data_IF_722250924978
#
_entry.id   IF_722250924978
#
_cell.length_a   1.000
_cell.length_b   1.000
_cell.length_c   1.000
_cell.angle_alpha   90.00
_cell.angle_beta   90.00
_cell.angle_gamma   90.00
#
_symmetry.space_group_name_H-M   'P 1'
#
loop_
_entity.id
_entity.type
_entity.pdbx_description
1 polymer ?
#
# COMPACT_ATOMS: atom_id res chain seq x y z
N UNK A 1 -15.26 -55.19 -77.88
CA UNK A 1 -15.30 -54.73 -76.72
C UNK A 1 -14.09 -53.98 -76.25
N UNK A 2 -14.17 -52.63 -76.59
CA UNK A 2 -13.06 -51.64 -76.58
C UNK A 2 -13.36 -50.34 -75.64
N UNK A 3 -12.32 -50.26 -74.49
CA UNK A 3 -13.09 -49.20 -73.76
C UNK A 3 -13.14 -47.85 -73.93
N UNK A 4 -13.74 -47.15 -72.99
CA UNK A 4 -13.49 -45.80 -73.84
C UNK A 4 -12.39 -44.99 -72.45
N UNK A 5 -12.21 -44.12 -73.38
CA UNK A 5 -10.61 -43.89 -72.89
C UNK A 5 -10.88 -42.42 -71.69
N UNK A 6 -9.69 -42.80 -70.77
CA UNK A 6 -9.31 -41.51 -69.44
C UNK A 6 -9.82 -40.32 -69.85
N UNK A 7 -10.62 -39.50 -68.84
CA UNK A 7 -10.86 -38.45 -68.78
C UNK A 7 -8.98 -37.47 -67.66
N UNK A 8 -8.69 -36.61 -69.32
CA UNK A 8 -7.15 -35.73 -68.44
C UNK A 8 -7.48 -35.29 -67.52
N UNK A 9 -6.95 -34.85 -66.37
CA UNK A 9 -7.36 -33.65 -65.33
C UNK A 9 -7.29 -32.48 -66.19
N UNK A 10 -8.20 -31.64 -65.68
CA UNK A 10 -7.73 -30.11 -65.74
C UNK A 10 -6.88 -29.08 -64.90
N UNK A 11 -5.86 -28.40 -65.04
CA UNK A 11 -5.05 -27.49 -64.12
C UNK A 11 -5.54 -26.66 -63.35
N UNK A 12 -4.90 -27.23 -61.43
CA UNK A 12 -5.69 -26.01 -60.82
C UNK A 12 -5.07 -24.64 -60.86
N UNK A 13 -5.71 -23.43 -61.07
CA UNK A 13 -5.23 -22.67 -61.13
C UNK A 13 -4.90 -22.10 -59.32
N UNK A 14 -4.10 -21.76 -58.78
CA UNK A 14 -3.55 -21.57 -57.51
C UNK A 14 -3.61 -20.00 -57.58
N UNK A 15 -4.41 -19.35 -56.62
CA UNK A 15 -5.25 -17.71 -56.59
C UNK A 15 -4.38 -17.97 -55.07
N UNK A 16 -3.08 -16.88 -55.13
CA UNK A 16 -2.50 -16.37 -54.47
C UNK A 16 -3.13 -15.45 -53.51
N UNK A 17 -3.64 -15.28 -52.32
CA UNK A 17 -3.91 -14.34 -51.55
C UNK A 17 -2.72 -12.71 -51.56
N UNK A 18 -3.49 -11.77 -52.42
CA UNK A 18 -2.53 -10.63 -52.12
C UNK A 18 -3.30 -9.92 -50.60
N UNK A 19 -1.87 -10.09 -49.61
CA UNK A 19 -2.33 -9.36 -48.34
C UNK A 19 -1.67 -8.34 -48.49
N UNK A 20 -3.43 -7.26 -48.67
CA UNK A 20 -2.75 -5.72 -48.18
C UNK A 20 -1.96 -5.56 -46.58
N UNK A 21 -0.76 -5.14 -46.68
CA UNK A 21 0.25 -4.47 -45.48
C UNK A 21 -0.92 -3.65 -45.03
N UNK A 22 -2.00 -3.79 -44.15
CA UNK A 22 -2.21 -2.43 -43.12
C UNK A 22 -1.62 -1.72 -42.77
N UNK A 23 -1.25 -0.93 -42.64
CA UNK A 23 -0.09 0.08 -41.83
C UNK A 23 -0.96 0.82 -40.65
N UNK A 24 -1.23 -0.08 -39.76
CA UNK A 24 -1.94 0.44 -38.48
C UNK A 24 -0.73 1.03 -37.61
N UNK A 25 -0.54 2.39 -37.56
CA UNK A 25 -0.18 3.34 -37.00
C UNK A 25 -0.98 3.39 -35.56
N UNK A 26 -0.76 2.10 -34.63
CA UNK A 26 -1.47 2.40 -33.19
C UNK A 26 -1.01 2.99 -32.88
N UNK A 27 -1.63 4.59 -32.05
CA UNK A 27 -1.72 5.09 -31.32
C UNK A 27 -1.53 4.85 -30.02
N UNK A 28 -0.23 4.20 -29.85
CA UNK A 28 0.28 3.47 -28.41
C UNK A 28 0.02 4.79 -27.37
N UNK A 29 -1.39 4.45 -26.76
CA UNK A 29 -1.87 5.09 -25.40
C UNK A 29 -0.56 4.68 -24.24
N UNK A 30 0.39 6.04 -23.22
CA UNK A 30 1.14 5.14 -22.58
C UNK A 30 0.80 4.37 -21.37
N UNK A 31 1.69 3.15 -21.46
CA UNK A 31 0.80 2.18 -20.45
C UNK A 31 0.65 3.09 -19.07
N UNK A 32 0.01 2.69 -18.10
CA UNK A 32 -0.04 3.42 -17.02
C UNK A 32 1.27 3.28 -15.89
N UNK A 33 2.40 2.45 -16.19
CA UNK A 33 3.80 3.01 -15.97
C UNK A 33 4.47 3.71 -16.76
N UNK A 34 4.64 4.16 -17.95
CA UNK A 34 5.06 5.09 -18.67
C UNK A 34 3.98 6.17 -18.65
N UNK A 35 2.93 6.40 -18.22
CA UNK A 35 2.14 7.38 -16.74
C UNK A 35 2.62 8.14 -15.75
N UNK A 36 2.99 6.87 -14.56
CA UNK A 36 3.85 7.10 -13.17
C UNK A 36 5.11 8.09 -14.07
N UNK A 37 5.76 7.26 -15.15
CA UNK A 37 7.12 8.12 -14.93
C UNK A 37 6.58 9.41 -15.87
N UNK A 38 6.00 9.40 -15.97
CA UNK A 38 5.80 11.09 -16.53
C UNK A 38 4.86 12.04 -15.67
N UNK A 39 4.42 11.91 -14.89
CA UNK A 39 3.66 11.93 -13.78
C UNK A 39 4.27 13.29 -12.98
N UNK A 40 3.47 14.34 -12.77
CA UNK A 40 3.50 15.03 -11.63
C UNK A 40 3.71 14.04 -10.41
N UNK A 41 4.74 14.58 -9.67
CA UNK A 41 5.13 13.87 -8.63
C UNK A 41 5.02 15.39 -6.87
N UNK A 42 4.35 14.85 -5.78
CA UNK A 42 4.37 15.81 -4.91
C UNK A 42 5.90 15.49 -3.43
N UNK A 43 6.51 15.94 -3.49
CA UNK A 43 8.06 15.45 -2.77
C UNK A 43 7.16 14.80 -1.43
N UNK A 44 7.74 14.35 -0.45
CA UNK A 44 7.08 13.87 0.69
C UNK A 44 7.65 14.15 1.95
N UNK A 45 9.46 13.66 1.51
CA UNK A 45 10.29 14.68 2.65
C UNK A 45 10.25 16.18 2.99
N UNK A 46 9.70 16.83 2.76
CA UNK A 46 9.46 18.29 2.83
C UNK A 46 8.69 18.99 3.65
N UNK A 47 8.52 19.88 4.04
CA UNK A 47 7.48 20.77 4.96
C UNK A 47 6.67 20.86 4.11
N UNK A 48 7.07 21.95 2.92
CA UNK A 48 6.46 22.52 2.02
C UNK A 48 5.67 21.81 0.56
N UNK A 49 4.56 22.05 -0.02
CA UNK A 49 3.83 21.71 -0.78
C UNK A 49 4.90 21.64 -1.98
N UNK A 50 5.80 20.84 -2.05
CA UNK A 50 6.88 21.45 -3.78
C UNK A 50 6.18 20.35 -4.64
N UNK A 51 5.35 20.27 -5.97
CA UNK A 51 5.37 19.35 -7.02
C UNK A 51 6.59 19.53 -8.00
N UNK A 52 7.01 18.10 -8.72
CA UNK A 52 7.61 17.84 -9.64
C UNK A 52 7.38 17.69 -10.81
N UNK A 53 8.00 18.14 -11.82
CA UNK A 53 7.33 17.13 -13.23
C UNK A 53 8.52 16.23 -13.25
N UNK A 54 8.40 14.74 -13.58
CA UNK A 54 9.04 13.31 -14.23
C UNK A 54 9.11 13.22 -14.91
N UNK A 55 10.62 13.00 -16.17
CA UNK A 55 10.33 12.72 -17.25
C UNK A 55 10.97 11.76 -17.30
N UNK A 56 10.49 10.25 -17.77
CA UNK A 56 10.92 8.67 -17.53
C UNK A 56 11.30 8.74 -16.65
N UNK A 57 10.85 8.68 -15.56
CA UNK A 57 11.16 8.47 -13.93
C UNK A 57 11.54 8.56 -13.22
N UNK A 58 12.06 10.22 -13.85
CA UNK A 58 13.30 10.72 -13.37
C UNK A 58 12.97 12.04 -13.04
N UNK A 59 13.25 12.99 -11.89
CA UNK A 59 13.78 14.22 -11.65
C UNK A 59 14.74 14.41 -10.47
N UNK A 60 16.28 15.66 -11.56
CA UNK A 60 16.93 15.63 -10.66
C UNK A 60 17.04 17.66 -11.04
N UNK A 61 17.41 17.99 -9.53
CA UNK A 61 17.48 19.42 -9.57
C UNK A 61 18.86 19.63 -8.73
N UNK A 62 19.72 20.90 -8.79
CA UNK A 62 20.92 21.42 -7.95
C UNK A 62 21.95 20.37 -8.22
N UNK A 63 22.96 20.81 -7.98
CA UNK A 63 24.68 20.09 -8.02
C UNK A 63 24.62 18.95 -6.93
N UNK A 64 25.09 17.64 -7.43
CA UNK A 64 24.87 16.67 -6.33
C UNK A 64 25.96 17.12 -5.25
N UNK A 65 25.64 16.70 -4.01
CA UNK A 65 26.10 17.08 -2.36
C UNK A 65 25.73 18.71 -2.46
N UNK A 66 24.90 19.45 -2.90
CA UNK A 66 24.78 21.16 -2.49
C UNK A 66 23.41 20.98 -1.51
N UNK A 67 23.10 21.89 -1.03
CA UNK A 67 22.08 21.59 0.04
C UNK A 67 20.68 21.91 -0.83
N UNK A 68 21.05 22.27 -1.40
CA UNK A 68 19.42 21.98 -2.97
C UNK A 68 19.27 21.43 -3.70
N UNK A 69 20.29 19.75 -3.56
CA UNK A 69 20.11 18.84 -4.06
C UNK A 69 19.05 17.97 -4.39
N UNK A 70 18.00 17.62 -5.27
CA UNK A 70 16.81 16.68 -4.79
C UNK A 70 16.83 15.59 -6.40
N UNK A 71 17.04 14.02 -5.87
CA UNK A 71 16.91 13.51 -6.89
C UNK A 71 16.27 12.85 -6.64
N UNK A 72 14.62 12.15 -7.61
CA UNK A 72 13.38 11.49 -7.73
C UNK A 72 13.81 10.76 -8.76
N UNK A 73 13.55 9.41 -8.10
CA UNK A 73 13.28 8.08 -9.33
C UNK A 73 12.30 7.15 -9.19
N UNK A 74 11.51 6.94 -9.91
CA UNK A 74 10.19 5.93 -10.28
C UNK A 74 10.98 4.43 -9.78
N UNK A 75 11.02 3.90 -8.73
CA UNK A 75 11.42 2.01 -8.91
C UNK A 75 10.24 1.36 -9.49
N UNK A 76 10.99 -0.10 -9.89
CA UNK A 76 10.31 -0.71 -10.26
C UNK A 76 8.68 -1.22 -9.49
N UNK A 77 8.71 -1.27 -8.63
CA UNK A 77 7.60 -1.60 -7.86
C UNK A 77 6.02 -0.43 -8.47
N UNK A 78 5.25 -0.66 -9.24
CA UNK A 78 3.88 0.04 -9.80
C UNK A 78 2.86 -1.50 -10.30
N UNK A 79 1.61 -0.80 -9.57
CA UNK A 79 0.31 -1.88 -9.57
C UNK A 79 -0.38 -0.52 -9.70
N UNK A 80 -1.45 -1.14 -10.15
CA UNK A 80 -2.98 -0.44 -10.67
C UNK A 80 -4.09 -1.27 -10.46
N UNK A 81 -4.97 -0.75 -10.24
CA UNK A 81 -6.85 -1.24 -9.60
C UNK A 81 -7.64 -0.28 -8.57
N UNK A 82 -8.63 -0.59 -8.70
CA UNK A 82 -9.45 -0.04 -8.50
C UNK A 82 -10.01 0.03 -6.55
N UNK A 83 -9.11 1.10 -6.19
CA UNK A 83 -9.00 1.67 -4.53
C UNK A 83 -10.14 2.21 -4.06
N UNK A 84 -10.81 2.54 -4.66
CA UNK A 84 -11.84 3.39 -3.70
C UNK A 84 -13.63 3.12 -4.10
N UNK A 85 -13.39 2.01 -5.16
CA UNK A 85 -14.15 1.65 -5.48
C UNK A 85 -15.74 1.89 -6.37
N UNK A 86 -15.21 3.47 -7.04
CA UNK A 86 -15.86 3.82 -7.57
C UNK A 86 -15.84 3.58 -9.40
N UNK A 87 -14.77 2.30 -9.87
CA UNK A 87 -15.07 1.86 -11.27
C UNK A 87 -13.74 1.98 -11.73
N UNK A 88 -13.01 3.04 -11.76
CA UNK A 88 -11.50 3.52 -11.97
C UNK A 88 -10.40 2.92 -11.55
N UNK A 89 -9.30 2.63 -12.16
CA UNK A 89 -8.52 2.05 -11.52
C UNK A 89 -7.34 3.37 -11.04
N UNK A 90 -7.04 3.25 -9.73
CA UNK A 90 -5.83 4.08 -9.20
C UNK A 90 -4.51 3.31 -9.67
N UNK A 91 -3.69 3.80 -9.26
CA UNK A 91 -1.95 3.20 -9.92
C UNK A 91 -1.04 4.04 -8.30
N UNK A 92 -0.17 3.11 -8.06
CA UNK A 92 0.61 2.90 -6.87
C UNK A 92 1.95 3.00 -7.33
N UNK A 93 2.77 3.66 -6.53
CA UNK A 93 4.17 2.95 -7.46
C UNK A 93 4.81 3.57 -6.41
N UNK A 94 5.89 2.99 -5.98
CA UNK A 94 7.15 3.41 -4.81
C UNK A 94 8.03 4.51 -5.53
N UNK A 95 8.31 5.47 -4.93
CA UNK A 95 9.03 6.49 -5.64
C UNK A 95 10.31 7.13 -4.29
N UNK A 96 11.33 7.21 -4.95
CA UNK A 96 12.69 7.03 -4.46
C UNK A 96 12.95 8.80 -4.05
N UNK A 97 13.34 9.37 -3.07
CA UNK A 97 13.87 10.73 -2.61
C UNK A 97 15.04 10.69 -2.17
N UNK A 98 16.24 11.64 -2.71
CA UNK A 98 17.34 11.86 -2.17
C UNK A 98 18.16 13.64 -2.13
N UNK A 99 18.34 14.03 -0.92
CA UNK A 99 18.73 15.27 -0.71
C UNK A 99 19.94 15.99 -0.61
N UNK A 100 21.09 14.73 -1.32
CA UNK A 100 22.81 15.63 -1.48
C UNK A 100 23.37 14.51 -0.40
N UNK A 101 22.68 13.96 0.79
CA UNK A 101 23.29 13.13 1.46
C UNK A 101 23.13 11.33 1.26
N UNK A 102 23.32 10.17 2.17
CA UNK A 102 23.49 9.07 1.46
C UNK A 102 21.90 7.94 1.81
N UNK A 103 21.13 8.95 2.44
CA UNK A 103 19.62 8.15 2.64
C UNK A 103 19.15 8.53 0.99
N UNK A 104 18.00 7.74 1.15
CA UNK A 104 17.38 7.17 -0.25
C UNK A 104 15.63 6.97 1.09
N UNK A 105 15.11 8.25 0.83
CA UNK A 105 13.85 7.65 1.31
C UNK A 105 12.80 7.48 0.20
N UNK A 106 12.47 6.13 0.38
CA UNK A 106 10.49 5.18 -0.34
C UNK A 106 10.02 5.80 0.09
N UNK A 107 9.16 5.90 -0.81
CA UNK A 107 7.30 6.45 -0.84
C UNK A 107 6.76 5.65 -1.42
N UNK A 108 5.42 5.64 -0.50
CA UNK A 108 4.13 4.65 -1.59
C UNK A 108 3.57 5.83 -1.77
N UNK A 109 3.09 5.57 -3.14
CA UNK A 109 2.29 7.04 -3.51
C UNK A 109 1.30 6.64 -4.62
N UNK A 110 -0.13 7.38 -4.43
CA UNK A 110 -1.18 6.76 -5.14
C UNK A 110 -1.56 7.84 -6.07
N UNK A 111 -1.94 7.37 -7.34
CA UNK A 111 -2.08 8.07 -8.23
C UNK A 111 -3.30 7.97 -8.71
N UNK A 112 -4.08 9.03 -8.85
CA UNK A 112 -6.18 8.49 -9.49
C UNK A 112 -5.58 8.63 -10.90
N UNK A 113 -6.60 7.86 -11.56
CA UNK A 113 -6.29 8.30 -13.52
C UNK A 113 -7.49 9.21 -13.45
N UNK A 114 -7.38 10.44 -13.67
CA UNK A 114 -8.70 11.10 -14.13
C UNK A 114 -8.34 11.27 -16.13
N UNK A 115 -9.46 10.85 -16.38
CA UNK A 115 -9.63 10.70 -17.88
C UNK A 115 -8.12 10.75 -18.65
N UNK A 116 -7.12 9.60 -18.33
CA UNK A 116 -5.88 9.17 -18.82
C UNK A 116 -4.47 10.18 -18.34
N UNK A 117 -4.96 10.67 -17.44
CA UNK A 117 -3.86 11.71 -16.61
C UNK A 117 -3.57 11.61 -15.32
N UNK A 118 -2.77 10.69 -14.80
CA UNK A 118 -2.83 10.80 -13.28
C UNK A 118 -2.26 11.70 -12.74
N UNK A 119 -3.23 12.31 -11.62
CA UNK A 119 -3.25 12.89 -10.65
C UNK A 119 -2.84 12.59 -9.45
N UNK A 120 -1.60 13.51 -8.54
CA UNK A 120 -1.33 12.71 -7.20
C UNK A 120 -2.55 12.99 -5.94
N UNK A 121 -2.59 11.76 -5.28
CA UNK A 121 -3.67 11.80 -4.49
C UNK A 121 -2.64 12.04 -3.31
N UNK A 122 -1.51 10.95 -2.89
CA UNK A 122 -1.05 10.78 -1.79
C UNK A 122 0.21 10.37 -1.35
N UNK A 123 0.86 10.34 -0.89
CA UNK A 123 2.38 9.72 -0.18
C UNK A 123 2.65 9.35 1.30
N UNK A 124 2.54 7.70 1.52
CA UNK A 124 3.41 7.66 3.05
C UNK A 124 4.65 7.10 2.99
N UNK A 125 5.80 7.87 3.63
CA UNK A 125 7.21 7.22 3.66
C UNK A 125 6.92 5.36 4.26
N UNK A 126 7.43 4.89 3.32
CA UNK A 126 7.80 3.28 3.92
C UNK A 126 9.23 3.12 4.45
N UNK A 127 10.35 3.44 4.31
CA UNK A 127 11.66 3.98 4.98
C UNK A 127 12.74 4.58 4.15
N UNK A 128 13.84 4.60 4.80
CA UNK A 128 15.53 4.95 4.12
C UNK A 128 16.00 3.50 3.77
N UNK A 129 15.97 3.78 2.42
CA UNK A 129 16.15 2.18 1.65
C UNK A 129 16.15 1.25 1.87
N UNK A 130 14.70 0.58 1.83
CA UNK A 130 13.84 -0.49 2.44
C UNK A 130 14.01 -1.47 1.11
N UNK A 131 14.10 -2.99 1.20
CA UNK A 131 14.23 -3.98 -0.02
C UNK A 131 13.04 -4.32 0.43
N UNK A 132 12.40 -4.05 -1.10
CA UNK A 132 11.32 -4.20 -1.32
C UNK A 132 11.00 -5.60 -2.01
N UNK A 133 9.76 -6.69 -1.49
CA UNK A 133 9.65 -7.52 -1.89
C UNK A 133 8.78 -7.44 -3.00
N UNK A 134 7.88 -7.16 -2.90
CA UNK A 134 6.29 -7.02 -3.28
C UNK A 134 5.68 -5.92 -2.92
N UNK A 135 4.60 -5.24 -4.26
CA UNK A 135 3.72 -4.16 -4.29
C UNK A 135 2.52 -4.96 -5.09
N UNK A 136 1.03 -4.74 -4.95
CA UNK A 136 0.05 -5.36 -5.31
C UNK A 136 -1.22 -4.27 -5.10
N UNK A 137 -2.32 -4.25 -5.65
CA UNK A 137 -3.92 -4.05 -5.51
C UNK A 137 -4.43 -5.31 -5.49
N UNK A 138 -4.85 -5.88 -4.34
CA UNK A 138 -6.13 -6.99 -4.00
C UNK A 138 -7.29 -6.17 -3.23
N UNK A 139 -8.59 -6.56 -3.35
CA UNK A 139 -9.70 -6.51 -2.86
C UNK A 139 -9.92 -4.99 -2.37
N UNK A 140 -9.46 -3.57 -3.33
CA UNK A 140 -9.18 -2.90 -2.91
C UNK A 140 -8.14 -2.20 -2.20
N UNK A 141 -7.53 -2.87 -1.38
CA UNK A 141 -6.46 -2.23 -0.55
C UNK A 141 -4.86 -3.09 -1.39
N UNK A 142 -4.16 -2.09 -1.13
CA UNK A 142 -2.66 -1.81 -1.29
C UNK A 142 -1.89 -2.84 -0.94
N UNK A 143 -1.25 -3.81 -1.03
CA UNK A 143 -0.49 -4.96 -0.14
C UNK A 143 0.68 -4.38 -0.61
N UNK A 144 1.94 -4.23 0.22
CA UNK A 144 3.42 -4.01 0.41
C UNK A 144 3.95 -5.24 1.60
N UNK A 145 5.23 -6.16 0.63
CA UNK A 145 5.98 -6.86 1.54
C UNK A 145 7.85 -5.85 1.28
N UNK A 146 7.72 -5.37 2.46
CA UNK A 146 9.09 -4.94 2.68
C UNK A 146 9.62 -5.00 3.83
N UNK A 147 11.16 -4.99 3.60
CA UNK A 147 12.10 -5.23 4.70
C UNK A 147 12.25 -3.79 4.94
N UNK A 148 12.23 -3.37 6.32
CA UNK A 148 12.85 -1.90 6.87
C UNK A 148 14.10 -2.06 7.80
N UNK A 149 14.72 -0.73 8.30
CA UNK A 149 15.07 -0.45 9.48
C UNK A 149 14.51 -1.39 10.79
N UNK A 150 14.77 -2.57 11.69
CA UNK A 150 14.28 -2.15 13.02
C UNK A 150 15.07 -1.05 14.02
N UNK A 151 14.65 -0.63 14.84
CA UNK A 151 15.47 0.38 15.96
C UNK A 151 17.00 -0.48 16.24
N UNK A 152 17.35 -1.64 16.14
CA UNK A 152 18.79 -1.86 16.26
C UNK A 152 19.67 -1.70 14.94
N UNK A 153 18.83 -1.53 14.06
CA UNK A 153 19.57 -1.48 12.71
C UNK A 153 20.63 -0.10 12.45
N UNK A 154 21.81 -0.28 11.83
CA UNK A 154 22.55 0.64 10.96
C UNK A 154 21.49 1.22 10.18
N UNK A 155 21.80 2.44 9.76
CA UNK A 155 21.06 2.87 9.27
C UNK A 155 21.00 2.38 7.26
N UNK A 156 22.66 2.13 7.50
CA UNK A 156 22.68 1.13 5.68
C UNK A 156 21.66 0.11 5.71
N UNK A 157 21.70 -0.38 6.40
CA UNK A 157 21.30 -1.83 6.22
C UNK A 157 19.88 -2.55 6.99
N UNK A 158 18.40 -2.56 6.49
CA UNK A 158 17.58 -2.83 7.32
C UNK A 158 17.30 -4.40 7.16
N UNK A 159 16.62 -4.78 8.38
CA UNK A 159 16.29 -6.38 8.19
C UNK A 159 15.17 -7.14 8.94
N UNK A 160 14.18 -5.72 9.42
CA UNK A 160 12.89 -6.36 10.04
C UNK A 160 12.06 -6.51 8.55
N UNK A 161 11.15 -7.29 8.06
CA UNK A 161 10.14 -8.06 7.31
C UNK A 161 9.04 -7.26 8.13
N UNK A 162 8.27 -6.91 6.91
CA UNK A 162 7.00 -5.75 7.31
C UNK A 162 6.32 -6.64 6.20
N UNK A 163 4.85 -6.69 6.40
CA UNK A 163 3.77 -6.65 5.65
C UNK A 163 2.84 -5.98 6.19
N UNK A 164 1.93 -4.88 5.50
CA UNK A 164 0.89 -4.55 5.29
C UNK A 164 0.17 -3.96 3.96
N UNK A 165 -1.16 -3.86 4.67
CA UNK A 165 -2.37 -3.22 3.84
C UNK A 165 -2.97 -1.69 3.59
N UNK A 166 -2.66 -1.06 2.74
CA UNK A 166 -3.48 0.36 2.98
C UNK A 166 -4.49 0.03 1.96
N UNK A 167 -5.66 0.59 2.87
CA UNK A 167 -7.14 1.58 2.32
C UNK A 167 -6.68 2.96 1.62
N UNK A 168 -6.94 3.03 0.80
CA UNK A 168 -7.58 4.67 0.16
C UNK A 168 -9.08 5.12 0.81
N UNK A 169 -8.36 6.17 2.03
CA UNK A 169 -9.81 6.24 2.39
C UNK A 169 -10.58 7.80 2.58
N UNK A 170 -11.71 8.04 2.79
CA UNK A 170 -12.07 9.57 2.35
C UNK A 170 -10.76 10.41 2.27
N UNK A 171 -11.25 11.64 1.45
CA UNK A 171 -10.03 12.53 1.13
C UNK A 171 -8.66 12.40 1.59
N UNK A 172 -8.52 11.67 0.35
CA UNK A 172 -7.18 10.78 -0.28
C UNK A 172 -6.15 10.86 1.31
N UNK A 173 -6.71 10.05 2.09
CA UNK A 173 -5.46 9.99 3.13
C UNK A 173 -5.47 8.08 2.89
N UNK A 174 -4.33 7.86 3.10
CA UNK A 174 -3.97 6.14 2.78
C UNK A 174 -4.04 5.81 4.84
N UNK A 175 -4.88 4.88 4.77
CA UNK A 175 -5.10 4.69 6.29
C UNK A 175 -4.22 2.86 5.76
N UNK A 176 -3.18 2.63 7.00
CA UNK A 176 -3.06 1.22 7.19
C UNK A 176 -4.37 0.41 7.69
N UNK A 177 -4.61 -0.71 7.08
CA UNK A 177 -5.52 -1.30 7.74
C UNK A 177 -4.76 -2.78 8.39
N UNK A 178 -3.67 -3.24 8.02
CA UNK A 178 -3.01 -4.27 8.86
C UNK A 178 -1.54 -3.97 8.92
N UNK A 179 -0.92 -4.52 9.69
CA UNK A 179 0.80 -4.33 9.87
C UNK A 179 1.09 -5.36 10.53
N UNK A 180 2.19 -6.34 10.00
CA UNK A 180 2.67 -7.34 10.55
C UNK A 180 4.20 -7.50 10.42
N UNK A 181 5.11 -7.44 11.73
CA UNK A 181 6.32 -7.30 11.84
C UNK A 181 6.64 -9.67 11.58
N UNK A 182 8.01 -9.95 10.94
CA UNK A 182 8.54 -11.14 11.62
C UNK A 182 9.68 -11.19 12.64
N UNK A 183 9.55 -11.70 12.99
CA UNK A 183 10.59 -12.11 14.27
C UNK A 183 12.10 -12.97 13.37
N UNK A 184 13.01 -13.02 13.98
CA UNK A 184 14.48 -13.33 13.23
C UNK A 184 14.00 -15.25 12.75
N UNK A 185 13.11 -15.29 13.38
CA UNK A 185 12.61 -17.36 13.19
C UNK A 185 11.68 -17.38 12.03
N UNK A 186 11.16 -15.94 11.55
CA UNK A 186 10.52 -15.94 10.23
C UNK A 186 9.11 -16.06 11.13
N UNK A 187 8.88 -16.18 12.43
CA UNK A 187 7.16 -16.30 12.66
C UNK A 187 6.13 -14.82 12.81
N UNK A 188 5.50 -14.69 11.99
CA UNK A 188 4.81 -13.43 12.09
C UNK A 188 4.18 -12.95 13.48
N UNK A 189 4.29 -11.66 13.71
CA UNK A 189 3.69 -11.16 14.33
C UNK A 189 2.34 -10.33 14.06
N UNK A 190 1.24 -11.05 14.36
CA UNK A 190 -0.18 -10.81 14.06
C UNK A 190 -1.04 -10.33 14.85
N UNK A 191 -1.64 -9.11 15.29
CA UNK A 191 -2.67 -9.13 15.53
C UNK A 191 -4.44 -9.34 14.50
N UNK A 192 -5.63 -10.05 15.43
CA UNK A 192 -6.70 -10.07 14.25
C UNK A 192 -7.56 -9.57 15.53
N UNK A 193 -8.50 -8.35 15.29
CA UNK A 193 -9.85 -7.94 15.74
C UNK A 193 -10.71 -9.27 15.06
N UNK A 194 -11.89 -9.76 15.94
CA UNK A 194 -12.70 -10.94 15.68
C UNK A 194 -13.68 -10.05 15.37
N UNK A 195 -14.00 -9.39 16.69
CA UNK A 195 -15.15 -8.61 16.80
C UNK A 195 -15.23 -7.14 17.12
N UNK A 196 -15.63 -6.15 17.52
CA UNK A 196 -16.88 -6.39 15.89
C UNK A 196 -16.57 -6.53 14.70
N UNK A 197 -17.28 -6.77 13.60
CA UNK A 197 -16.93 -6.55 12.40
C UNK A 197 -16.43 -5.64 11.84
N UNK A 198 -15.47 -4.92 10.72
CA UNK A 198 -15.15 -4.29 10.07
C UNK A 198 -16.74 -3.24 9.72
N UNK A 199 -16.84 -1.81 9.64
CA UNK A 199 -18.30 -1.24 9.68
C UNK A 199 -19.49 -1.02 10.52
N UNK A 200 -19.06 -1.59 11.76
CA UNK A 200 -20.20 -2.04 12.56
C UNK A 200 -20.83 -0.65 13.12
N UNK A 201 -22.39 -0.83 13.40
CA UNK A 201 -22.49 0.48 14.35
C UNK A 201 -22.41 -0.21 15.80
N UNK A 202 -22.11 1.50 16.21
CA UNK A 202 -21.64 1.04 17.67
C UNK A 202 -22.04 2.34 18.71
N UNK A 203 -22.73 2.46 19.66
CA UNK A 203 -23.01 3.24 20.79
C UNK A 203 -22.38 3.59 22.17
N UNK A 204 -21.89 4.98 22.14
CA UNK A 204 -20.65 5.26 23.19
C UNK A 204 -19.52 4.19 24.17
N UNK A 205 -19.92 2.80 23.33
CA UNK A 205 -18.65 1.66 23.62
C UNK A 205 -18.71 0.39 22.64
N UNK A 206 -18.12 0.02 22.74
CA UNK A 206 -17.89 -1.28 21.68
C UNK A 206 -17.08 -2.45 22.51
N UNK A 207 -17.15 -3.06 22.63
CA UNK A 207 -16.69 -4.50 22.90
C UNK A 207 -15.71 -5.43 21.85
N UNK A 208 -14.27 -4.88 21.99
CA UNK A 208 -13.38 -5.46 21.16
C UNK A 208 -12.78 -6.42 21.11
N UNK A 209 -13.02 -7.91 20.57
CA UNK A 209 -12.00 -8.95 20.72
C UNK A 209 -11.48 -9.55 19.79
N UNK A 210 -10.56 -10.27 20.00
CA UNK A 210 -9.36 -10.57 19.22
C UNK A 210 -8.25 -11.45 19.62
N UNK A 211 -7.21 -11.80 18.78
CA UNK A 211 -6.08 -12.79 18.96
C UNK A 211 -5.02 -12.24 18.82
N UNK A 212 -3.86 -12.48 19.33
CA UNK A 212 -2.49 -11.76 19.01
C UNK A 212 -1.15 -13.22 18.50
N UNK A 213 -0.50 -13.21 17.46
CA UNK A 213 0.23 -14.47 17.31
C UNK A 213 0.90 -14.92 18.45
N UNK A 214 1.84 -13.41 19.02
CA UNK A 214 3.11 -12.99 19.94
C UNK A 214 2.47 -12.47 21.05
N UNK A 215 2.33 -13.13 22.17
CA UNK A 215 1.97 -11.56 23.12
C UNK A 215 2.49 -10.63 23.11
N UNK A 216 2.05 -9.43 23.23
CA UNK A 216 2.60 -8.08 23.60
C UNK A 216 3.93 -7.91 24.95
N UNK A 217 4.85 -6.76 25.12
CA UNK A 217 5.22 -6.85 26.42
C UNK A 217 4.63 -6.61 27.37
N UNK A 218 4.10 -6.93 28.74
CA UNK A 218 3.73 -6.80 29.88
C UNK A 218 2.26 -7.53 29.68
N UNK A 219 2.23 -8.35 28.63
CA UNK A 219 0.57 -8.36 27.76
C UNK A 219 -0.12 -7.09 27.53
N UNK A 220 0.40 -6.38 26.69
CA UNK A 220 -0.49 -4.96 27.01
C UNK A 220 -0.16 -4.77 25.41
N UNK A 221 -1.42 -4.29 24.80
CA UNK A 221 -1.45 -3.96 23.72
C UNK A 221 -1.95 -2.32 23.88
N UNK A 222 -1.77 -1.08 22.70
CA UNK A 222 -2.13 -0.02 22.83
C UNK A 222 -3.98 -0.33 22.24
N UNK A 223 -4.96 0.72 22.16
CA UNK A 223 -5.49 0.93 20.95
C UNK A 223 -5.75 2.66 20.74
N UNK A 224 -5.73 2.96 19.51
CA UNK A 224 -6.19 4.31 19.30
C UNK A 224 -7.52 4.61 18.57
N UNK A 225 -8.44 5.20 18.34
CA UNK A 225 -8.84 6.19 17.86
C UNK A 225 -9.19 7.04 16.97
N UNK A 226 -9.34 6.81 15.47
CA UNK A 226 -9.20 8.01 14.31
C UNK A 226 -10.56 8.57 14.25
N UNK A 227 -10.59 10.15 13.46
CA UNK A 227 -11.25 10.58 12.62
C UNK A 227 -11.09 9.89 11.59
N UNK A 228 -11.96 10.80 10.45
CA UNK A 228 -12.01 10.26 9.00
C UNK A 228 -10.42 11.29 8.22
N UNK A 229 -10.29 12.13 9.01
CA UNK A 229 -8.92 13.03 8.64
C UNK A 229 -7.50 12.74 9.54
N UNK A 230 -7.56 11.45 10.10
CA UNK A 230 -6.50 11.21 10.77
C UNK A 230 -6.60 11.83 11.95
N UNK A 231 -6.96 12.64 12.67
CA UNK A 231 -7.17 12.78 14.49
C UNK A 231 -7.09 12.12 15.37
N UNK A 232 -6.07 11.76 16.14
CA UNK A 232 -6.29 10.95 17.24
C UNK A 232 -7.45 12.06 18.28
N UNK A 233 -8.80 10.98 18.19
CA UNK A 233 -10.34 10.78 19.84
C UNK A 233 -9.69 10.57 20.85
N UNK A 234 -9.18 9.76 20.53
CA UNK A 234 -8.58 8.47 21.68
C UNK A 234 -8.09 7.71 22.03
N UNK A 235 -6.95 6.68 23.23
CA UNK A 235 -5.89 6.14 23.17
C UNK A 235 -6.28 5.49 24.23
N UNK A 236 -6.28 4.27 24.43
CA UNK A 236 -6.11 3.12 25.86
C UNK A 236 -4.90 2.30 25.69
N UNK A 237 -5.44 1.18 26.48
CA UNK A 237 -4.65 0.11 27.22
C UNK A 237 -5.75 -1.46 26.87
N UNK A 238 -5.25 -2.69 26.13
CA UNK A 238 -5.87 -3.75 25.78
C UNK A 238 -4.76 -4.75 26.30
N UNK A 239 -5.44 -5.41 27.72
CA UNK A 239 -4.93 -6.98 28.02
C UNK A 239 -5.23 -7.56 27.27
N UNK A 240 -4.06 -8.33 27.14
CA UNK A 240 -3.60 -9.65 26.26
C UNK A 240 -4.05 -10.82 27.58
N UNK A 241 -4.98 -12.11 27.42
CA UNK A 241 -5.05 -13.09 28.13
C UNK A 241 -3.92 -14.05 27.22
N UNK A 242 -2.78 -14.47 27.82
CA UNK A 242 -1.89 -15.56 27.61
C UNK A 242 -1.29 -16.48 28.40
N UNK A 243 -1.14 -17.75 28.18
CA UNK A 243 -0.23 -18.11 28.94
C UNK A 243 1.02 -18.12 29.66
N UNK A 244 1.97 -17.73 28.59
CA UNK A 244 3.41 -17.77 28.74
C UNK A 244 3.71 -16.83 27.70
N UNK A 245 5.06 -15.76 28.07
CA UNK A 245 5.80 -14.59 27.38
C UNK A 245 5.92 -14.76 26.04
N UNK A 246 5.61 -13.79 24.88
CA UNK A 246 5.38 -14.68 23.89
C UNK A 246 4.56 -15.77 22.94
N UNK A 247 3.76 -16.28 23.87
CA UNK A 247 2.75 -17.23 23.16
C UNK A 247 1.60 -16.58 22.77
N UNK A 248 0.77 -17.30 21.97
CA UNK A 248 -0.48 -16.92 21.38
C UNK A 248 -1.22 -16.64 22.33
N UNK A 249 -2.27 -15.50 22.41
CA UNK A 249 -3.36 -14.73 23.39
C UNK A 249 -4.42 -14.73 22.69
N UNK A 250 -5.26 -13.88 23.50
CA UNK A 250 -6.83 -13.57 23.23
C UNK A 250 -6.62 -12.19 24.15
N UNK A 251 -7.63 -10.99 23.64
CA UNK A 251 -8.24 -10.20 23.86
C UNK A 251 -9.59 -9.94 23.91
N UNK A 252 -10.20 -8.79 24.85
CA UNK A 252 -11.85 -8.84 24.90
C UNK A 252 -12.04 -7.71 26.08
N UNK A 253 -11.94 -6.53 25.26
CA UNK A 253 -11.58 -5.34 26.35
C UNK A 253 -13.17 -4.89 25.83
N UNK A 254 -13.73 -3.69 26.60
CA UNK A 254 -14.68 -2.90 26.31
C UNK A 254 -14.39 -1.61 26.37
N UNK A 255 -14.07 -0.90 25.16
CA UNK A 255 -13.55 0.90 24.61
C UNK A 255 -14.67 1.43 24.99
N UNK A 256 -14.65 2.72 25.56
CA UNK A 256 -15.46 3.59 25.53
C UNK A 256 -15.20 4.91 24.56
N UNK A 257 -16.11 4.81 23.75
CA UNK A 257 -15.71 6.10 22.61
C UNK A 257 -15.84 7.64 22.89
N UNK A 258 -16.36 7.88 24.06
CA UNK A 258 -16.29 9.02 24.49
C UNK A 258 -17.40 9.97 23.97
N UNK A 259 -17.13 11.13 23.52
CA UNK A 259 -17.99 12.03 23.31
C UNK A 259 -18.23 12.45 21.58
N UNK A 260 -17.75 11.22 20.87
CA UNK A 260 -17.61 11.05 19.19
C UNK A 260 -19.14 11.28 18.90
N UNK A 261 -19.15 12.48 18.41
CA UNK A 261 -20.35 12.56 17.37
C UNK A 261 -21.09 11.68 16.43
N UNK A 262 -22.50 11.08 16.67
CA UNK A 262 -23.22 10.04 16.47
C UNK A 262 -23.07 10.80 14.83
N UNK A 263 -23.31 9.54 14.08
CA UNK A 263 -23.24 9.59 12.71
C UNK A 263 -21.70 9.58 12.22
N UNK A 264 -20.45 10.10 13.23
CA UNK A 264 -18.94 9.91 12.60
C UNK A 264 -18.88 8.33 12.30
N UNK A 265 -18.29 8.15 11.17
CA UNK A 265 -16.84 6.72 11.17
C UNK A 265 -15.42 7.14 12.09
N UNK A 266 -15.40 6.37 12.21
CA UNK A 266 -13.84 6.34 13.12
C UNK A 266 -12.91 5.10 12.90
N UNK A 267 -11.70 5.26 12.50
CA UNK A 267 -11.10 4.04 12.32
C UNK A 267 -10.64 3.55 14.03
N UNK A 268 -10.72 2.46 14.21
CA UNK A 268 -9.94 2.08 15.55
C UNK A 268 -8.88 0.89 15.40
N UNK A 269 -7.71 1.19 15.78
CA UNK A 269 -6.63 0.63 15.67
C UNK A 269 -6.22 -0.31 16.93
N UNK A 270 -5.62 -1.27 16.82
CA UNK A 270 -5.48 -2.13 17.83
C UNK A 270 -3.91 -2.76 17.45
N UNK A 271 -3.18 -1.91 18.39
CA UNK A 271 -1.03 -2.03 18.20
C UNK A 271 -0.89 -2.57 19.28
N UNK A 272 0.44 -3.30 18.51
CA UNK A 272 1.48 -3.45 19.76
C UNK A 272 2.46 -3.12 19.54
N UNK A 273 3.03 -2.28 20.28
CA UNK A 273 4.23 -0.99 20.21
C UNK A 273 5.45 -1.78 21.22
N UNK A 274 6.27 -1.66 20.44
CA UNK A 274 7.87 -1.87 21.08
C UNK A 274 8.32 -0.80 22.15
N UNK A 275 8.02 -1.48 23.56
CA UNK A 275 8.35 -0.96 24.96
C UNK A 275 10.07 -0.15 24.68
N UNK A 276 10.82 -0.39 23.79
CA UNK A 276 12.35 -0.19 23.47
C UNK A 276 12.37 1.43 22.82
N UNK A 277 11.34 1.19 22.10
CA UNK A 277 11.50 2.56 20.79
C UNK A 277 9.99 3.26 20.44
N UNK A 278 9.00 2.52 20.95
CA UNK A 278 7.47 3.05 20.56
C UNK A 278 7.68 2.64 18.90
N UNK A 279 8.15 1.75 18.17
CA UNK A 279 7.55 1.62 16.97
C UNK A 279 6.73 0.18 16.72
N UNK A 280 5.97 0.08 15.99
CA UNK A 280 4.76 -0.67 15.54
C UNK A 280 5.39 -2.28 15.51
N UNK A 281 5.29 -3.00 15.76
CA UNK A 281 5.41 -4.51 15.97
C UNK A 281 4.19 -5.15 15.17
N UNK A 282 2.91 -4.47 15.50
CA UNK A 282 1.98 -5.50 15.14
C UNK A 282 0.83 -4.62 14.98
N UNK A 283 -0.11 -4.39 14.22
CA UNK A 283 -1.59 -4.03 13.97
C UNK A 283 -2.50 -4.19 13.69
N UNK A 284 -3.32 -4.49 13.89
CA UNK A 284 -4.79 -4.34 12.85
C UNK A 284 -6.23 -3.34 13.52
N UNK A 285 -6.70 -3.40 12.44
CA UNK A 285 -7.98 -1.52 12.47
C UNK A 285 -9.22 -2.32 11.73
N UNK A 286 -10.12 -1.57 12.39
CA UNK A 286 -11.79 -1.48 11.94
C UNK A 286 -12.11 -0.26 11.85
N UNK A 287 -13.24 -0.19 11.13
CA UNK A 287 -14.18 1.01 10.86
C UNK A 287 -15.17 1.10 11.78
N UNK A 288 -16.07 1.82 12.57
CA UNK A 288 -17.06 1.80 13.28
C UNK A 288 -17.90 3.01 13.07
N UNK A 289 -19.14 3.13 12.94
CA UNK A 289 -20.12 3.97 12.83
C UNK A 289 -20.71 4.22 14.00
N UNK A 290 -20.48 5.41 14.86
CA UNK A 290 -20.99 6.12 15.80
C UNK A 290 -22.64 6.35 15.37
N UNK A 291 -23.36 5.63 16.48
CA UNK A 291 -24.83 6.24 16.00
C UNK A 291 -24.91 6.71 17.81
#
# INVERSE_FOLDING_TARGET
MTAPPTPTPAPVIETTPTSLAASATLDASPTFVGRVRNAKYQLGATDSLQVVQLTNGVYESGAPGSAEYISVNVLNFIANGDLDNDGLDEVVALISENYGGTGVFVFLVVYADVNGRLEFQTSVIVDDRPLVNALSIEGGEIFLDVVIHGAEDPLCCPTLRTVRHYRLAEINQLDMVDYTTFTPAGAPRTITIEAPPNGSEVYGSVQVRGRVAIAPFENTLAYRIYDVGGVELAAGAINVDAPDLGAPGTFNEVIRLGNILSGAVVRLEVQDVSAADGSLLGMDSIELVVK
#
